data_IF_619226471788
#
_entry.id   IF_619226471788
#
_cell.length_a   1.000
_cell.length_b   1.000
_cell.length_c   1.000
_cell.angle_alpha   90.00
_cell.angle_beta   90.00
_cell.angle_gamma   90.00
#
_symmetry.space_group_name_H-M   'P 1'
#
loop_
_entity.id
_entity.type
_entity.pdbx_description
1 polymer ?
#
# COMPACT_ATOMS: atom_id res chain seq x y z
N UNK A 1 34.43 -18.99 6.59
CA UNK A 1 32.94 -18.88 8.32
C UNK A 1 32.34 -19.40 8.39
N UNK A 2 32.38 -19.87 9.41
CA UNK A 2 31.47 -21.39 10.25
C UNK A 2 30.35 -20.07 9.85
N UNK A 3 28.82 -20.95 9.50
CA UNK A 3 27.63 -19.96 9.86
C UNK A 3 27.36 -20.10 10.71
N UNK A 4 26.98 -19.24 11.61
CA UNK A 4 26.74 -19.45 13.16
C UNK A 4 25.37 -19.66 12.98
N UNK A 5 24.87 -20.78 12.59
CA UNK A 5 23.67 -21.25 12.98
C UNK A 5 23.11 -22.01 13.97
N UNK A 6 21.93 -22.18 14.89
CA UNK A 6 21.68 -22.90 15.82
C UNK A 6 21.42 -24.38 15.68
N UNK A 7 22.09 -25.23 16.84
CA UNK A 7 22.21 -26.65 16.50
C UNK A 7 20.66 -26.96 16.06
N UNK A 8 19.66 -26.76 16.79
CA UNK A 8 18.09 -27.17 16.17
C UNK A 8 17.30 -26.01 16.81
N UNK A 9 15.89 -26.53 16.32
CA UNK A 9 15.04 -25.37 16.10
C UNK A 9 14.74 -24.88 17.50
N UNK A 10 14.71 -25.67 18.49
CA UNK A 10 14.32 -25.31 19.82
C UNK A 10 15.27 -24.48 20.51
N UNK A 11 16.83 -24.23 20.07
CA UNK A 11 17.52 -23.86 20.70
C UNK A 11 17.45 -22.15 19.72
N UNK A 12 16.88 -22.54 18.47
CA UNK A 12 16.56 -20.81 17.66
C UNK A 12 15.57 -20.30 18.26
N UNK A 13 14.53 -21.34 18.91
CA UNK A 13 13.28 -20.57 19.47
C UNK A 13 13.46 -19.71 20.67
N UNK A 14 14.45 -20.84 21.89
CA UNK A 14 15.02 -19.93 22.95
C UNK A 14 15.40 -18.44 22.78
N UNK A 15 16.08 -18.91 21.80
CA UNK A 15 17.11 -16.95 21.26
C UNK A 15 16.52 -16.11 21.31
N UNK A 16 15.18 -16.44 19.90
CA UNK A 16 14.18 -15.64 19.55
C UNK A 16 13.22 -15.09 20.73
N UNK A 17 13.07 -16.05 21.35
CA UNK A 17 11.82 -15.82 22.34
C UNK A 17 12.70 -14.60 23.45
N UNK A 18 13.99 -14.81 23.82
CA UNK A 18 14.58 -14.66 25.08
C UNK A 18 14.82 -12.67 24.29
N UNK A 19 15.24 -12.96 23.16
CA UNK A 19 15.13 -11.74 22.76
C UNK A 19 14.05 -10.78 21.90
N UNK A 20 13.28 -11.35 22.15
CA UNK A 20 12.13 -10.64 22.03
C UNK A 20 11.01 -10.20 23.43
N UNK A 21 11.52 -10.65 24.31
CA UNK A 21 11.62 -10.71 25.86
C UNK A 21 12.23 -9.27 25.81
N UNK A 22 13.63 -9.05 26.00
CA UNK A 22 14.36 -7.84 26.53
C UNK A 22 13.72 -6.54 25.35
N UNK A 23 13.47 -6.86 24.25
CA UNK A 23 13.10 -5.75 23.15
C UNK A 23 11.83 -5.49 23.86
N UNK A 24 10.89 -6.31 24.21
CA UNK A 24 9.61 -6.06 24.77
C UNK A 24 9.72 -5.34 26.31
N UNK A 25 10.64 -5.64 27.09
CA UNK A 25 10.94 -5.20 27.99
C UNK A 25 11.25 -3.39 28.10
N UNK A 26 12.25 -3.10 27.02
CA UNK A 26 12.82 -1.71 26.86
C UNK A 26 11.49 -0.87 26.02
N UNK A 27 10.90 -1.76 25.52
CA UNK A 27 9.74 -0.53 24.44
C UNK A 27 8.64 -0.64 24.72
N UNK A 28 8.53 -1.38 26.35
CA UNK A 28 6.95 -1.65 26.60
C UNK A 28 6.43 -2.56 25.77
N UNK A 29 6.44 -3.49 25.02
CA UNK A 29 5.43 -3.56 23.77
C UNK A 29 4.91 -4.96 24.42
N UNK A 30 3.95 -5.92 23.71
CA UNK A 30 4.10 -7.05 23.79
C UNK A 30 4.57 -8.04 23.38
N UNK A 31 5.45 -9.11 24.33
CA UNK A 31 6.22 -9.90 23.90
C UNK A 31 5.82 -10.88 22.47
N UNK A 32 4.57 -10.99 22.41
CA UNK A 32 3.43 -11.80 21.44
C UNK A 32 3.34 -10.84 20.15
N UNK A 33 3.42 -9.53 20.09
CA UNK A 33 3.88 -8.62 18.88
C UNK A 33 4.98 -8.57 18.31
N UNK A 34 6.07 -8.38 19.54
CA UNK A 34 7.24 -8.69 18.80
C UNK A 34 7.80 -9.79 18.05
N UNK A 35 7.28 -10.81 18.53
CA UNK A 35 7.45 -12.06 17.91
C UNK A 35 6.79 -12.24 16.73
N UNK A 36 5.32 -11.90 16.64
CA UNK A 36 4.82 -11.84 15.57
C UNK A 36 5.39 -10.99 14.33
N UNK A 37 6.01 -10.15 14.66
CA UNK A 37 6.81 -8.59 14.16
C UNK A 37 8.20 -9.63 13.09
N UNK A 38 8.60 -11.02 13.80
CA UNK A 38 9.65 -11.72 13.52
C UNK A 38 9.54 -12.37 12.43
N UNK A 39 8.31 -12.94 12.60
CA UNK A 39 7.51 -14.06 11.85
C UNK A 39 6.79 -13.64 10.45
N UNK A 40 6.26 -12.49 11.12
CA UNK A 40 6.28 -11.52 9.73
C UNK A 40 6.97 -11.17 8.79
N UNK A 41 8.42 -10.47 9.15
CA UNK A 41 9.78 -10.47 8.49
C UNK A 41 10.50 -11.52 7.52
N UNK A 42 9.81 -12.69 8.69
CA UNK A 42 10.02 -14.52 7.61
C UNK A 42 9.60 -14.68 6.31
N UNK A 43 8.38 -14.34 6.75
CA UNK A 43 6.46 -14.54 6.22
C UNK A 43 7.36 -13.49 4.54
N UNK A 44 7.61 -12.68 4.85
CA UNK A 44 7.90 -11.43 3.30
C UNK A 44 9.55 -11.64 3.09
N UNK A 45 10.36 -12.19 3.78
CA UNK A 45 11.49 -12.82 3.37
C UNK A 45 11.05 -14.01 2.16
N UNK A 46 10.24 -14.90 2.58
CA UNK A 46 9.68 -16.36 1.50
C UNK A 46 9.38 -15.41 0.64
N UNK A 47 8.33 -14.74 0.33
CA UNK A 47 7.97 -14.32 -0.46
C UNK A 47 8.98 -13.36 -1.56
N UNK A 48 9.56 -12.47 -1.41
CA UNK A 48 10.67 -12.13 -2.09
C UNK A 48 11.53 -12.85 -2.55
N UNK A 49 11.79 -13.71 -1.94
CA UNK A 49 13.18 -14.77 -2.46
C UNK A 49 12.66 -15.50 -3.36
N UNK A 50 11.54 -16.00 -3.36
CA UNK A 50 10.74 -16.80 -4.04
C UNK A 50 10.13 -15.88 -5.82
N UNK A 51 9.66 -14.74 -5.50
CA UNK A 51 8.81 -13.29 -6.18
C UNK A 51 9.20 -12.30 -6.28
N UNK A 52 10.76 -12.13 -5.94
CA UNK A 52 11.19 -10.56 -5.78
C UNK A 52 10.43 -9.42 -6.85
N UNK A 53 9.64 -9.48 -7.97
CA UNK A 53 9.08 -8.57 -8.62
C UNK A 53 7.57 -8.27 -8.55
N UNK A 54 7.00 -9.75 -8.13
CA UNK A 54 5.85 -9.71 -8.26
C UNK A 54 4.53 -8.87 -6.71
N UNK A 55 5.32 -8.67 -5.31
CA UNK A 55 4.65 -8.22 -4.44
C UNK A 55 5.13 -7.01 -4.08
N UNK A 56 4.41 -6.08 -3.10
CA UNK A 56 4.89 -4.56 -2.82
C UNK A 56 4.06 -4.75 -1.35
N UNK A 57 5.24 -4.90 -0.22
CA UNK A 57 4.31 -4.40 0.94
C UNK A 57 3.98 -3.06 1.34
N UNK A 58 3.00 -3.22 1.95
CA UNK A 58 1.74 -1.74 2.42
C UNK A 58 1.63 -2.01 3.88
N UNK A 59 0.45 -0.92 4.39
CA UNK A 59 -0.04 -0.17 5.59
C UNK A 59 1.56 -0.75 6.53
N UNK A 60 0.99 -0.79 7.64
CA UNK A 60 1.68 -0.74 9.06
C UNK A 60 3.31 -1.53 9.20
N UNK A 61 3.27 -2.43 8.35
CA UNK A 61 4.50 -3.18 8.23
C UNK A 61 5.27 -2.62 7.20
N UNK A 62 4.78 -1.76 6.40
CA UNK A 62 5.91 -0.91 5.27
C UNK A 62 6.09 -0.11 6.15
N UNK A 63 5.55 0.78 6.76
CA UNK A 63 5.96 1.90 8.04
C UNK A 63 7.42 1.35 9.24
N UNK A 64 7.36 0.16 9.21
CA UNK A 64 8.11 -0.96 10.32
C UNK A 64 9.42 -0.99 9.51
N UNK A 65 9.24 -1.65 8.37
CA UNK A 65 10.50 -1.59 7.50
C UNK A 65 10.90 -0.38 6.88
N UNK A 66 10.32 0.86 7.21
CA UNK A 66 10.93 1.84 7.24
C UNK A 66 11.80 2.72 8.41
N UNK A 67 10.58 2.79 9.44
CA UNK A 67 11.65 3.32 10.85
C UNK A 67 11.49 2.29 11.86
N UNK A 68 11.67 1.22 11.57
CA UNK A 68 12.21 0.23 12.36
C UNK A 68 11.47 0.49 13.83
N UNK A 69 12.11 0.40 14.69
CA UNK A 69 11.24 0.57 16.19
C UNK A 69 10.32 2.02 16.70
N UNK A 70 10.58 2.85 15.78
CA UNK A 70 9.69 4.05 15.29
C UNK A 70 8.34 4.03 15.14
N UNK A 71 8.44 2.90 14.71
CA UNK A 71 6.10 2.93 14.13
C UNK A 71 5.98 1.76 14.76
N UNK A 72 4.93 1.91 14.79
CA UNK A 72 4.14 1.25 15.80
C UNK A 72 4.04 -0.60 15.18
N UNK A 73 3.85 -1.12 16.04
CA UNK A 73 3.41 -2.98 15.83
C UNK A 73 2.08 -3.25 14.76
N UNK A 74 2.08 -4.04 14.02
CA UNK A 74 0.80 -4.29 13.28
C UNK A 74 0.35 -5.58 13.40
N UNK A 75 -1.00 -5.78 13.63
CA UNK A 75 -1.40 -7.18 13.78
C UNK A 75 -1.56 -8.00 12.44
N UNK A 76 -1.33 -7.04 11.27
CA UNK A 76 -1.69 -7.88 9.75
C UNK A 76 -0.48 -7.16 9.06
N UNK A 77 -0.58 -8.11 8.21
CA UNK A 77 0.49 -7.52 6.76
C UNK A 77 -0.33 -7.19 5.79
N UNK A 78 -0.53 -6.04 5.12
CA UNK A 78 -0.74 -5.82 3.93
C UNK A 78 0.19 -5.98 2.71
N UNK A 79 -0.23 -6.94 1.88
CA UNK A 79 0.50 -7.00 0.50
C UNK A 79 -0.38 -7.03 -0.77
N UNK A 80 0.35 -6.28 -1.57
CA UNK A 80 -0.56 -5.94 -2.43
C UNK A 80 0.87 -6.80 -3.73
N UNK A 81 -0.42 -7.13 -4.76
CA UNK A 81 0.12 -8.18 -5.61
C UNK A 81 0.50 -7.34 -6.98
N UNK A 82 1.49 -7.48 -7.88
CA UNK A 82 2.27 -6.37 -9.04
C UNK A 82 1.60 -7.15 -10.23
N UNK A 83 1.26 -8.59 -9.85
CA UNK A 83 0.65 -9.38 -11.18
C UNK A 83 -0.62 -8.81 -11.48
N UNK A 84 -0.93 -8.98 -12.89
CA UNK A 84 -2.16 -8.33 -13.17
C UNK A 84 -3.35 -9.40 -13.18
N UNK A 85 -2.96 -10.37 -12.36
CA UNK A 85 -3.80 -11.43 -11.74
C UNK A 85 -4.84 -11.20 -11.26
N UNK A 86 -6.15 -11.77 -10.76
CA UNK A 86 -7.21 -11.73 -10.16
C UNK A 86 -7.14 -12.47 -8.76
N UNK A 87 -7.99 -11.68 -7.78
CA UNK A 87 -7.26 -11.94 -6.15
C UNK A 87 -7.06 -13.81 -5.67
N UNK A 88 -8.07 -14.69 -6.67
CA UNK A 88 -7.71 -15.87 -6.64
C UNK A 88 -6.17 -15.87 -6.95
N UNK A 89 -5.54 -15.87 -8.13
CA UNK A 89 -4.28 -16.03 -8.64
C UNK A 89 -3.45 -15.01 -8.08
N UNK A 90 -3.06 -14.50 -7.08
CA UNK A 90 -2.50 -13.82 -5.91
C UNK A 90 -2.36 -14.26 -4.98
N UNK A 91 -3.75 -15.12 -4.21
CA UNK A 91 -3.49 -15.71 -3.46
C UNK A 91 -2.91 -17.13 -3.50
N UNK A 92 -3.16 -17.49 -4.76
CA UNK A 92 -2.28 -18.62 -5.03
C UNK A 92 -0.99 -18.53 -5.04
N UNK A 93 -0.18 -17.55 -5.84
CA UNK A 93 0.81 -17.49 -5.62
C UNK A 93 1.57 -16.74 -4.49
N UNK A 94 0.99 -16.19 -3.85
CA UNK A 94 1.47 -15.97 -1.81
C UNK A 94 1.35 -17.19 -1.04
N UNK A 95 0.49 -18.49 -1.54
CA UNK A 95 0.68 -19.37 -0.95
C UNK A 95 2.10 -20.66 -0.98
N UNK A 96 2.24 -20.60 -2.46
CA UNK A 96 3.24 -20.80 -3.22
C UNK A 96 4.99 -20.31 -2.61
N UNK A 97 4.54 -18.93 -2.51
CA UNK A 97 5.88 -18.07 -2.02
C UNK A 97 6.01 -18.01 -0.56
N UNK A 98 4.69 -18.35 0.36
CA UNK A 98 4.82 -18.72 1.54
C UNK A 98 5.55 -19.87 2.09
N UNK A 99 5.65 -21.14 0.91
CA UNK A 99 6.41 -22.41 1.21
C UNK A 99 7.80 -22.28 0.95
N UNK A 100 8.25 -21.42 0.15
CA UNK A 100 9.75 -21.40 -0.16
C UNK A 100 10.44 -21.29 1.39
N UNK A 101 11.13 -22.63 1.35
CA UNK A 101 12.37 -22.73 2.30
C UNK A 101 13.66 -22.13 2.21
N UNK A 102 13.87 -21.48 3.46
CA UNK A 102 15.02 -20.84 3.71
C UNK A 102 15.77 -21.37 4.85
N UNK A 103 15.53 -22.81 4.71
CA UNK A 103 16.51 -23.29 5.43
C UNK A 103 16.63 -22.88 7.36
N UNK A 104 15.46 -22.15 7.76
CA UNK A 104 15.50 -21.60 8.70
C UNK A 104 14.46 -21.88 10.17
N UNK A 105 14.39 -22.78 10.40
CA UNK A 105 13.21 -24.08 10.99
C UNK A 105 11.95 -23.51 10.78
N UNK A 106 11.53 -22.29 10.22
CA UNK A 106 10.48 -21.96 10.28
C UNK A 106 9.33 -22.40 8.88
N UNK A 107 7.96 -23.21 9.01
CA UNK A 107 7.78 -23.50 8.11
C UNK A 107 5.90 -22.54 8.35
N UNK A 108 5.44 -21.94 7.41
CA UNK A 108 4.19 -21.26 7.08
C UNK A 108 2.54 -22.20 6.41
N UNK A 109 2.49 -22.63 7.57
CA UNK A 109 0.77 -23.43 7.00
C UNK A 109 -0.34 -22.62 6.58
N UNK A 110 -0.89 -22.34 5.53
CA UNK A 110 -1.85 -22.43 4.95
C UNK A 110 -3.29 -22.25 6.12
N UNK A 111 -4.34 -21.94 6.71
CA UNK A 111 -5.17 -22.29 7.77
C UNK A 111 -6.07 -21.57 7.19
N UNK A 112 -6.64 -20.54 6.78
CA UNK A 112 -7.36 -20.39 6.39
C UNK A 112 -7.77 -18.89 5.57
N UNK A 113 -8.73 -18.65 4.58
CA UNK A 113 -8.70 -17.77 3.47
C UNK A 113 -9.88 -17.21 3.03
N UNK A 114 -10.28 -16.19 3.31
CA UNK A 114 -11.53 -15.29 3.42
C UNK A 114 -11.29 -14.69 2.23
N UNK A 115 -11.89 -14.38 1.30
CA UNK A 115 -12.30 -12.83 0.31
C UNK A 115 -12.99 -11.90 0.73
N UNK A 116 -12.46 -10.53 0.77
CA UNK A 116 -13.22 -9.36 1.19
C UNK A 116 -14.97 -9.72 0.37
N UNK A 117 -15.83 -8.96 1.22
CA UNK A 117 -16.81 -8.57 1.34
C UNK A 117 -16.81 -7.46 0.33
N UNK A 118 -18.04 -8.08 -0.77
CA UNK A 118 -18.47 -6.63 -1.82
C UNK A 118 -17.96 -6.20 -3.07
N UNK A 119 -16.70 -7.34 -3.24
CA UNK A 119 -15.97 -7.56 -4.78
C UNK A 119 -14.93 -6.61 -4.70
N UNK A 120 -14.44 -6.31 -3.43
CA UNK A 120 -12.96 -5.78 -3.37
C UNK A 120 -11.89 -6.65 -3.94
N UNK A 121 -10.97 -6.09 -4.61
CA UNK A 121 -9.76 -7.16 -5.14
C UNK A 121 -8.98 -7.70 -4.00
N UNK A 122 -9.38 -8.31 -2.85
CA UNK A 122 -8.55 -8.58 -1.76
C UNK A 122 -9.22 -9.78 -0.64
N UNK A 123 -8.31 -10.36 0.16
CA UNK A 123 -8.39 -11.80 0.45
C UNK A 123 -7.68 -11.90 1.73
N UNK A 124 -8.05 -12.22 2.92
CA UNK A 124 -7.30 -12.45 4.32
C UNK A 124 -6.39 -13.94 4.80
N UNK A 125 -5.40 -13.64 3.90
CA UNK A 125 -5.17 -15.75 4.17
C UNK A 125 -4.35 -15.63 5.94
N UNK A 126 -4.37 -16.42 6.23
CA UNK A 126 -4.10 -17.09 7.77
C UNK A 126 -2.91 -18.21 7.79
N UNK A 127 -1.71 -17.92 8.11
CA UNK A 127 -0.74 -18.78 8.34
C UNK A 127 -0.62 -19.34 9.95
N UNK A 128 -0.44 -20.48 9.84
CA UNK A 128 0.19 -20.79 11.06
C UNK A 128 1.44 -21.42 10.80
N UNK A 129 2.92 -20.47 11.63
CA UNK A 129 3.70 -20.33 12.33
C UNK A 129 3.96 -21.65 13.36
N UNK A 130 5.20 -22.81 12.10
CA UNK A 130 5.78 -24.11 13.20
C UNK A 130 7.07 -23.86 13.08
N UNK A 131 7.58 -24.39 14.03
CA UNK A 131 9.15 -24.69 14.28
C UNK A 131 9.53 -25.71 14.43
N UNK A 132 10.14 -26.36 13.07
CA UNK A 132 9.87 -28.04 13.62
C UNK A 132 8.71 -28.27 13.50
N UNK A 133 7.80 -29.20 14.51
CA UNK A 133 6.46 -29.74 14.85
C UNK A 133 5.52 -28.96 15.91
N UNK A 134 6.31 -28.03 16.49
CA UNK A 134 5.67 -27.10 16.81
C UNK A 134 5.30 -25.78 16.49
N UNK A 135 3.73 -25.65 17.07
CA UNK A 135 3.11 -24.32 16.15
C UNK A 135 3.95 -23.41 17.12
N UNK A 136 4.21 -22.37 17.02
CA UNK A 136 4.94 -21.14 17.63
C UNK A 136 4.19 -19.51 17.27
N UNK A 137 3.37 -19.97 16.44
CA UNK A 137 2.62 -18.42 16.32
C UNK A 137 1.76 -18.43 15.10
N UNK A 138 0.77 -16.66 15.12
CA UNK A 138 -0.02 -16.79 14.11
C UNK A 138 0.12 -15.69 12.97
N UNK A 139 0.11 -15.80 11.99
CA UNK A 139 0.55 -14.38 10.53
C UNK A 139 -0.77 -14.73 10.03
N UNK A 140 -1.60 -13.47 9.77
CA UNK A 140 -2.41 -12.95 8.87
C UNK A 140 -1.78 -11.94 7.76
N UNK A 141 -2.40 -12.01 6.60
CA UNK A 141 -1.83 -10.99 5.19
C UNK A 141 -3.10 -10.77 5.03
N UNK A 142 -3.22 -9.76 4.72
CA UNK A 142 -4.37 -8.98 3.52
C UNK A 142 -3.61 -8.57 2.37
N UNK A 143 -3.93 -9.95 1.73
CA UNK A 143 -3.67 -9.36 0.20
C UNK A 143 -4.75 -8.56 -1.21
N UNK A 144 -4.03 -7.99 -1.51
CA UNK A 144 -4.83 -7.58 -2.10
C UNK A 144 -4.38 -7.12 -3.68
N UNK A 145 -5.03 -7.29 -4.97
CA UNK A 145 -4.80 -6.67 -6.48
C UNK A 145 -5.19 -5.51 -6.29
N UNK A 146 -4.40 -4.73 -6.41
CA UNK A 146 -4.40 -3.08 -6.32
C UNK A 146 -4.15 -2.78 -7.85
N UNK A 147 -3.94 -1.35 -8.22
CA UNK A 147 -3.99 -0.90 -9.02
C UNK A 147 -2.12 -0.40 -9.26
N UNK A 148 -1.57 -0.19 -10.06
CA UNK A 148 -0.35 0.65 -9.92
C UNK A 148 0.00 1.63 -9.23
N UNK A 149 0.93 1.50 -8.01
CA UNK A 149 1.08 3.11 -7.20
C UNK A 149 1.13 4.30 -8.63
N UNK A 150 0.75 5.27 -7.96
CA UNK A 150 1.30 6.34 -8.62
C UNK A 150 2.98 6.72 -8.51
N UNK A 151 4.17 6.27 -8.01
CA UNK A 151 4.56 6.53 -7.38
C UNK A 151 5.73 5.37 -7.87
N UNK A 152 6.92 5.28 -7.94
CA UNK A 152 7.25 3.67 -8.13
C UNK A 152 8.08 3.09 -6.59
N UNK A 153 7.88 2.22 -6.18
CA UNK A 153 8.19 1.39 -4.89
C UNK A 153 9.45 1.99 -4.66
N UNK A 154 9.31 2.23 -3.31
CA UNK A 154 10.47 1.96 -2.08
C UNK A 154 11.31 0.53 -2.71
N UNK A 155 12.75 0.57 -2.40
CA UNK A 155 13.57 -0.73 -2.10
C UNK A 155 13.99 -0.38 -1.25
N UNK A 156 13.69 -1.80 -0.13
CA UNK A 156 14.60 -1.44 1.10
C UNK A 156 14.93 -3.34 1.70
N UNK A 157 16.06 -3.37 2.25
CA UNK A 157 16.29 -4.66 2.57
C UNK A 157 14.91 -4.95 3.80
N UNK A 158 14.90 -6.16 3.96
CA UNK A 158 13.68 -6.53 4.98
C UNK A 158 15.29 -6.06 6.58
N UNK A 159 14.65 -5.55 7.09
CA UNK A 159 15.72 -5.44 8.58
C UNK A 159 14.48 -6.12 10.02
N UNK A 160 14.52 -7.48 10.71
CA UNK A 160 13.64 -7.54 11.49
C UNK A 160 14.09 -6.85 12.79
N UNK A 161 13.32 -6.36 13.38
CA UNK A 161 12.78 -6.10 14.96
C UNK A 161 14.12 -6.83 16.02
N UNK A 162 13.85 -7.75 16.07
CA UNK A 162 14.91 -8.85 16.69
C UNK A 162 16.06 -8.74 15.49
N UNK A 163 17.02 -8.67 16.73
CA UNK A 163 18.40 -9.22 15.95
C UNK A 163 19.03 -10.54 16.16
N UNK A 164 19.24 -11.00 15.36
CA UNK A 164 19.68 -12.29 15.35
C UNK A 164 21.33 -12.44 14.41
N UNK A 165 22.00 -12.92 14.71
CA UNK A 165 22.97 -13.20 14.01
C UNK A 165 22.61 -14.24 12.37
N UNK A 166 21.75 -15.26 13.25
CA UNK A 166 21.15 -16.07 11.90
C UNK A 166 19.81 -16.12 11.84
N UNK A 167 18.91 -16.27 10.92
CA UNK A 167 19.17 -16.35 10.01
C UNK A 167 19.36 -14.97 9.41
N UNK A 168 20.15 -14.88 8.50
CA UNK A 168 21.28 -13.66 7.62
C UNK A 168 20.62 -13.29 6.36
N UNK A 169 20.15 -14.58 5.69
CA UNK A 169 19.16 -13.98 4.21
C UNK A 169 18.04 -13.21 4.13
N UNK A 170 18.51 -12.14 4.72
CA UNK A 170 17.10 -10.91 4.32
C UNK A 170 17.39 -10.46 2.96
N UNK A 171 16.08 -10.36 2.42
CA UNK A 171 15.73 -9.74 1.01
C UNK A 171 15.73 -7.93 1.36
N UNK A 172 15.63 -7.82 -0.43
CA UNK A 172 15.30 -6.13 -0.77
C UNK A 172 13.82 -6.58 -0.62
N UNK A 173 12.80 -6.05 -0.24
CA UNK A 173 11.66 -6.12 -0.75
C UNK A 173 10.96 -4.81 -1.47
N UNK A 174 10.25 -4.37 -1.98
CA UNK A 174 9.42 -3.73 -2.33
C UNK A 174 8.35 -3.06 -1.39
N UNK A 175 8.47 -1.29 -1.28
CA UNK A 175 7.82 -0.97 -0.31
C UNK A 175 6.44 -0.15 -1.04
N UNK A 176 4.85 -0.19 -0.54
CA UNK A 176 4.28 0.69 -1.20
C UNK A 176 4.92 2.53 -0.81
N UNK A 177 5.17 3.14 -2.31
CA UNK A 177 5.23 4.65 -2.09
C UNK A 177 4.92 5.57 -0.85
N UNK A 178 5.61 6.02 -0.28
CA UNK A 178 5.12 6.83 0.71
C UNK A 178 4.22 7.89 0.17
N UNK A 179 3.99 8.59 -0.54
CA UNK A 179 2.94 9.57 -1.25
C UNK A 179 1.88 8.33 -1.35
N UNK A 180 1.82 7.17 -2.04
CA UNK A 180 0.61 6.35 -1.78
C UNK A 180 0.21 5.96 -0.25
N UNK A 181 0.96 5.66 0.49
CA UNK A 181 0.72 5.15 2.35
C UNK A 181 -0.34 6.70 2.14
N UNK A 182 0.69 7.46 2.12
CA UNK A 182 -0.25 9.02 2.64
C UNK A 182 -1.91 8.97 2.17
N UNK A 183 -1.82 9.04 1.12
CA UNK A 183 -3.12 8.99 0.25
C UNK A 183 -3.95 7.89 0.90
N UNK A 184 -3.64 6.53 1.04
CA UNK A 184 -4.52 5.52 1.14
C UNK A 184 -4.80 5.73 3.40
N UNK A 185 -3.68 6.82 3.70
CA UNK A 185 -4.00 6.46 5.39
C UNK A 185 -5.07 7.93 5.06
N UNK A 186 -4.89 9.44 4.79
CA UNK A 186 -6.18 10.33 4.65
C UNK A 186 -7.25 9.63 3.93
N UNK A 187 -7.47 9.60 3.10
CA UNK A 187 -8.41 8.21 2.68
C UNK A 187 -9.47 8.03 3.60
N UNK A 188 -8.90 6.62 4.41
CA UNK A 188 -8.96 5.65 5.20
C UNK A 188 -9.56 6.96 6.41
N UNK A 189 -9.12 8.13 6.96
CA UNK A 189 -9.02 8.84 7.91
C UNK A 189 -10.46 9.88 7.53
N UNK A 190 -10.76 9.87 6.62
CA UNK A 190 -12.01 10.77 5.73
C UNK A 190 -13.01 10.08 5.47
N UNK A 191 -12.88 8.82 5.70
CA UNK A 191 -13.55 7.61 4.62
C UNK A 191 -15.14 8.17 6.14
N UNK A 192 -16.35 7.12 5.57
CA UNK A 192 -17.66 7.84 6.40
C UNK A 192 -18.35 5.97 5.89
N UNK A 193 -18.90 5.67 7.30
CA UNK A 193 -19.17 4.38 7.22
C UNK A 193 -20.91 4.42 7.31
N UNK A 194 -21.88 4.19 7.11
CA UNK A 194 -23.56 4.78 7.09
C UNK A 194 -23.35 6.24 7.84
N UNK A 195 -23.18 7.15 7.30
CA UNK A 195 -22.67 8.50 7.76
C UNK A 195 -21.74 8.77 9.49
N UNK A 196 -21.21 7.60 9.71
CA UNK A 196 -20.28 7.62 10.92
C UNK A 196 -19.30 8.26 10.39
N UNK A 197 -18.19 8.81 11.40
CA UNK A 197 -17.24 8.96 11.34
C UNK A 197 -15.57 7.86 11.54
N UNK A 198 -14.50 7.69 10.41
CA UNK A 198 -14.04 7.06 10.75
C UNK A 198 -13.30 7.16 12.13
N UNK A 199 -13.17 5.38 12.46
CA UNK A 199 -12.42 5.48 13.46
C UNK A 199 -11.34 5.09 13.84
N UNK A 200 -10.45 5.52 12.32
CA UNK A 200 -8.89 5.18 12.32
C UNK A 200 -8.03 6.24 12.59
N UNK A 201 -8.23 6.51 14.48
CA UNK A 201 -7.58 7.35 14.96
C UNK A 201 -5.72 6.86 14.92
N UNK A 202 -5.40 5.63 14.70
CA UNK A 202 -3.69 5.16 14.39
C UNK A 202 -3.45 5.54 12.93
N UNK A 203 -4.21 5.99 11.86
CA UNK A 203 -3.58 6.62 10.54
C UNK A 203 -3.13 8.20 10.82
N UNK A 204 -3.97 9.17 11.75
CA UNK A 204 -3.57 10.19 12.05
C UNK A 204 -1.89 9.97 12.89
N UNK A 205 -1.75 9.51 13.66
CA UNK A 205 -0.30 9.04 14.43
C UNK A 205 0.40 8.39 13.45
N UNK A 206 0.46 7.42 12.41
CA UNK A 206 1.07 6.93 11.74
C UNK A 206 0.89 7.90 10.48
N UNK A 207 0.49 9.09 10.12
CA UNK A 207 0.87 10.02 9.25
C UNK A 207 1.77 11.08 9.66
N UNK A 208 1.13 11.40 10.65
CA UNK A 208 2.12 12.26 11.85
C UNK A 208 3.86 11.78 11.84
N UNK A 209 3.63 10.06 11.81
CA UNK A 209 5.30 10.02 11.72
C UNK A 209 5.56 9.98 10.73
N UNK A 210 5.13 9.98 9.34
CA UNK A 210 5.79 10.34 8.03
C UNK A 210 5.91 11.41 8.05
N UNK A 211 5.27 12.26 8.55
CA UNK A 211 5.85 14.08 8.66
C UNK A 211 7.23 14.17 9.12
N UNK A 212 7.24 13.67 10.29
CA UNK A 212 8.38 13.53 10.96
C UNK A 212 9.73 13.16 10.45
N UNK A 213 9.65 12.14 9.29
CA UNK A 213 10.72 11.47 8.97
C UNK A 213 10.71 11.54 7.71
N UNK A 214 9.77 11.93 6.51
CA UNK A 214 9.88 11.98 5.16
C UNK A 214 9.93 12.91 4.83
N UNK A 215 10.89 13.64 4.11
CA UNK A 215 10.35 15.16 2.77
C UNK A 215 9.49 14.31 1.84
N UNK A 216 8.40 15.28 1.58
CA UNK A 216 7.77 14.62 0.73
C UNK A 216 7.15 15.61 -0.65
N UNK A 217 7.42 15.23 -1.65
CA UNK A 217 7.24 15.90 -3.32
C UNK A 217 5.65 16.18 -2.76
N UNK A 218 5.36 17.29 -2.69
CA UNK A 218 3.68 17.98 -2.65
C UNK A 218 2.81 17.72 -3.93
N UNK A 219 3.80 17.41 -5.20
CA UNK A 219 2.66 17.30 -6.13
C UNK A 219 2.75 16.14 -6.67
N UNK A 220 3.58 14.74 -6.37
CA UNK A 220 3.24 13.28 -6.04
C UNK A 220 2.15 12.91 -5.25
N UNK A 221 2.44 13.84 -3.84
CA UNK A 221 1.04 13.64 -2.81
C UNK A 221 0.28 14.00 -3.16
N UNK A 222 -0.40 14.90 -3.89
CA UNK A 222 -1.67 15.24 -3.93
C UNK A 222 -1.98 14.67 -5.33
N UNK A 223 -1.76 14.58 -6.33
CA UNK A 223 -1.67 13.19 -7.04
C UNK A 223 -2.25 12.04 -7.00
N UNK A 224 -1.18 11.33 -5.78
CA UNK A 224 -1.59 10.26 -5.14
C UNK A 224 -3.30 10.39 -4.25
N UNK A 225 -2.88 11.24 -3.61
CA UNK A 225 -4.28 12.21 -2.37
C UNK A 225 -5.77 11.70 -3.24
N UNK A 226 -5.45 12.69 -4.59
CA UNK A 226 -6.68 12.85 -5.63
C UNK A 226 -7.33 12.02 -6.33
N UNK A 227 -5.57 11.23 -6.78
CA UNK A 227 -6.34 9.98 -7.17
C UNK A 227 -7.05 8.47 -6.82
N UNK A 228 -6.47 8.42 -5.45
CA UNK A 228 -6.98 7.36 -4.75
C UNK A 228 -8.55 7.87 -4.11
N UNK A 229 -8.55 9.37 -3.26
CA UNK A 229 -9.66 9.38 -3.19
C UNK A 229 -11.20 9.44 -4.10
N UNK A 230 -10.73 9.78 -5.64
CA UNK A 230 -11.06 9.66 -7.06
C UNK A 230 -11.63 8.22 -7.14
N UNK A 231 -11.00 7.06 -7.04
CA UNK A 231 -10.84 5.69 -6.77
C UNK A 231 -12.34 5.44 -5.90
N UNK A 232 -12.02 5.69 -4.85
CA UNK A 232 -12.93 5.05 -3.45
C UNK A 232 -14.41 5.53 -3.77
N UNK A 233 -14.24 7.10 -4.53
CA UNK A 233 -15.86 7.21 -4.73
C UNK A 233 -16.25 6.62 -6.02
N UNK A 234 -15.29 6.21 -6.74
CA UNK A 234 -16.24 5.69 -7.98
C UNK A 234 -16.34 4.15 -7.58
N UNK A 235 -15.51 3.41 -6.72
CA UNK A 235 -15.87 2.17 -6.35
C UNK A 235 -16.47 1.67 -4.77
N UNK A 236 -17.23 2.67 -4.34
CA UNK A 236 -17.83 3.24 -3.09
C UNK A 236 -18.85 2.10 -3.24
N UNK A 237 -19.11 1.43 -1.78
CA UNK A 237 -20.45 0.72 -1.78
C UNK A 237 -21.63 1.41 -1.37
N UNK A 238 -22.62 1.06 -1.06
CA UNK A 238 -23.87 1.80 -0.50
C UNK A 238 -23.79 2.19 1.10
N UNK A 239 -23.73 3.04 1.64
CA UNK A 239 -23.26 3.85 2.71
C UNK A 239 -21.88 4.00 3.01
N UNK A 240 -20.75 4.22 2.30
CA UNK A 240 -19.35 4.60 2.16
C UNK A 240 -19.43 5.29 1.30
N UNK A 241 -18.89 6.85 1.73
CA UNK A 241 -18.52 7.68 1.22
C UNK A 241 -17.59 8.43 1.60
N UNK A 242 -16.88 9.36 0.74
CA UNK A 242 -15.42 9.69 0.80
C UNK A 242 -16.00 11.38 0.62
N UNK A 243 -15.38 12.36 1.67
CA UNK A 243 -15.17 13.79 0.91
C UNK A 243 -13.95 14.30 2.07
N UNK A 244 -13.19 14.60 0.99
CA UNK A 244 -11.95 15.54 1.88
C UNK A 244 -12.30 17.06 2.17
N UNK A 245 -11.76 17.37 3.05
CA UNK A 245 -11.77 18.56 3.20
C UNK A 245 -11.08 19.42 2.72
N UNK A 246 -11.40 20.65 2.97
CA UNK A 246 -9.96 21.79 2.33
C UNK A 246 -8.97 22.16 3.18
N UNK A 247 -9.43 22.29 3.92
CA UNK A 247 -8.54 22.32 5.58
C UNK A 247 -8.62 21.00 6.69
N UNK A 248 -7.68 20.38 7.33
CA UNK A 248 -7.51 19.95 8.04
C UNK A 248 -8.44 20.17 9.12
N UNK A 249 -9.33 19.37 9.20
CA UNK A 249 -10.32 19.07 10.64
C UNK A 249 -10.49 17.94 10.98
N UNK A 250 -11.12 17.04 12.29
CA UNK A 250 -10.94 15.89 12.74
C UNK A 250 -11.85 15.48 12.18
N UNK A 251 -12.04 14.09 11.23
CA UNK A 251 -13.03 13.42 11.20
C UNK A 251 -14.72 13.07 11.65
N UNK A 252 -14.33 13.62 13.21
CA UNK A 252 -16.05 13.26 13.84
C UNK A 252 -15.37 14.24 15.12
N UNK A 253 -16.41 14.13 15.95
CA UNK A 253 -16.28 14.88 17.56
C UNK A 253 -15.14 13.90 18.42
N UNK A 254 -14.96 12.65 18.31
CA UNK A 254 -15.06 11.96 19.14
C UNK A 254 -13.47 11.71 19.12
N UNK A 255 -12.72 12.49 17.88
CA UNK A 255 -11.44 12.29 17.61
C UNK A 255 -10.43 12.76 18.34
N UNK A 256 -10.78 14.32 19.32
CA UNK A 256 -9.98 14.34 20.47
C UNK A 256 -9.73 13.43 21.48
N UNK A 257 -10.57 13.43 22.17
CA UNK A 257 -10.90 12.10 22.89
C UNK A 257 -9.99 10.74 22.67
N UNK A 258 -10.04 10.43 21.52
CA UNK A 258 -9.46 8.72 21.05
C UNK A 258 -8.47 8.92 20.47
N UNK A 259 -7.87 10.37 20.04
CA UNK A 259 -6.76 10.00 19.22
C UNK A 259 -5.20 9.55 20.01
N UNK A 260 -5.28 10.57 21.54
CA UNK A 260 -4.07 10.46 22.56
C UNK A 260 -3.75 8.65 22.66
N UNK A 261 -4.76 7.70 22.95
CA UNK A 261 -4.31 6.62 23.23
C UNK A 261 -4.18 5.55 21.43
N UNK A 262 -3.84 6.10 20.42
CA UNK A 262 -3.59 5.85 19.43
C UNK A 262 -1.98 6.28 19.07
N UNK A 263 -1.95 7.77 19.49
CA UNK A 263 -0.86 8.20 19.54
C UNK A 263 0.28 7.31 20.31
N UNK A 264 0.34 6.95 21.49
CA UNK A 264 1.08 6.31 22.19
C UNK A 264 1.30 4.89 21.72
N UNK A 265 1.06 3.96 20.99
CA UNK A 265 1.24 3.15 20.42
C UNK A 265 1.94 3.15 19.26
N UNK A 266 2.73 4.50 19.19
CA UNK A 266 3.41 4.85 18.11
C UNK A 266 4.99 5.35 18.83
N UNK A 267 6.01 4.58 18.62
CA UNK A 267 7.07 4.93 19.75
C UNK A 267 7.83 6.54 19.16
N UNK A 268 8.06 6.55 17.97
CA UNK A 268 9.20 7.61 17.38
C UNK A 268 8.51 8.90 17.17
N UNK A 269 6.85 9.01 17.61
CA UNK A 269 6.03 9.82 17.51
C UNK A 269 6.41 11.37 18.53
N UNK A 270 7.02 12.39 17.75
CA UNK A 270 7.98 13.09 19.10
C UNK A 270 6.44 14.46 19.04
N UNK A 271 6.22 15.04 19.86
CA UNK A 271 5.52 16.47 20.17
C UNK A 271 3.92 16.15 19.50
N UNK A 272 3.47 14.85 19.23
CA UNK A 272 1.99 14.80 18.88
C UNK A 272 1.61 14.27 19.80
N UNK A 273 1.68 14.07 21.15
CA UNK A 273 1.19 12.83 21.71
C UNK A 273 -0.30 13.22 22.36
N UNK A 274 -1.34 14.50 22.62
CA UNK A 274 -2.13 15.02 22.56
C UNK A 274 -2.90 15.64 21.54
N UNK A 275 -4.27 15.63 21.77
CA UNK A 275 -5.18 15.98 20.20
C UNK A 275 -4.49 17.54 19.57
N UNK A 276 -3.98 18.35 20.44
CA UNK A 276 -3.69 19.48 20.27
C UNK A 276 -2.83 20.00 19.96
N UNK A 277 -1.72 19.21 20.33
CA UNK A 277 -0.27 19.51 19.54
C UNK A 277 -0.46 18.43 18.05
N UNK A 278 -0.80 17.37 18.40
CA UNK A 278 -1.04 16.33 16.92
C UNK A 278 -2.18 16.91 15.46
N UNK A 279 -3.32 17.96 16.28
CA UNK A 279 -4.11 18.94 15.71
C UNK A 279 -3.13 20.12 14.63
N UNK A 280 -2.13 21.05 15.57
CA UNK A 280 -1.29 21.86 15.29
C UNK A 280 -0.33 21.36 13.82
N UNK A 281 0.06 20.04 13.98
CA UNK A 281 0.62 19.32 13.45
C UNK A 281 0.57 18.84 11.77
N UNK A 282 -0.81 18.81 12.28
CA UNK A 282 -1.57 17.71 11.23
C UNK A 282 -2.17 18.80 10.41
N UNK A 283 -2.52 20.34 10.62
CA UNK A 283 -3.05 21.51 10.34
C UNK A 283 -1.98 22.05 8.83
N UNK A 284 -0.71 22.25 9.77
CA UNK A 284 0.60 22.61 9.48
C UNK A 284 1.23 21.55 7.80
N UNK A 285 0.62 20.16 7.70
CA UNK A 285 0.71 19.22 7.13
C UNK A 285 0.05 19.05 6.33
N UNK A 286 -0.83 18.78 6.21
CA UNK A 286 -2.48 18.32 5.63
C UNK A 286 -3.05 19.09 5.13
N UNK A 287 -3.51 20.42 5.36
CA UNK A 287 -4.01 21.51 4.73
C UNK A 287 -3.42 22.13 3.87
N UNK A 288 -2.29 22.08 3.35
CA UNK A 288 -1.93 22.10 2.36
C UNK A 288 -2.01 20.95 1.28
N UNK A 289 -2.04 19.72 1.39
CA UNK A 289 -2.48 19.04 0.80
C UNK A 289 -3.66 18.48 0.27
N UNK A 290 -4.59 19.05 1.47
CA UNK A 290 -5.84 19.31 1.29
C UNK A 290 -6.38 20.52 0.43
N UNK A 291 -5.93 21.90 0.56
CA UNK A 291 -6.07 22.35 -0.38
C UNK A 291 -5.89 22.49 -1.40
N UNK A 292 -6.23 23.14 -2.68
CA UNK A 292 -6.43 23.25 -4.03
C UNK A 292 -4.73 23.91 -4.40
N UNK A 293 -4.00 23.28 -5.44
CA UNK A 293 -2.68 24.13 -5.84
C UNK A 293 -1.66 22.96 -5.18
N UNK A 294 -0.53 23.06 -5.83
CA UNK A 294 0.87 22.05 -5.12
C UNK A 294 1.25 22.76 -4.04
N UNK A 295 2.00 22.42 -2.66
CA UNK A 295 2.14 23.04 -1.36
C UNK A 295 3.56 23.40 -1.65
N UNK A 296 4.25 22.87 -2.48
CA UNK A 296 5.98 22.71 -2.56
C UNK A 296 5.95 21.29 -2.18
N UNK A 297 7.25 21.87 -1.28
CA UNK A 297 8.16 20.36 -0.78
C UNK A 297 7.72 20.09 0.68
N UNK A 298 7.46 19.02 1.13
CA UNK A 298 7.42 18.92 2.87
C UNK A 298 9.08 18.91 3.37
N UNK A 299 9.88 19.93 4.23
CA UNK A 299 10.88 19.32 4.77
C UNK A 299 10.36 18.93 6.35
N UNK A 300 10.74 17.37 6.65
CA UNK A 300 10.13 17.34 7.95
C UNK A 300 11.38 17.65 8.84
N UNK A 301 12.69 18.16 8.66
CA UNK A 301 13.39 18.98 9.77
C UNK A 301 12.71 20.09 9.99
N UNK A 302 11.87 21.00 9.11
CA UNK A 302 11.40 22.57 9.00
C UNK A 302 10.11 22.07 9.85
N UNK A 303 9.47 21.02 9.94
CA UNK A 303 7.89 20.89 9.91
C UNK A 303 7.26 21.87 9.22
N UNK A 304 7.45 21.84 7.97
CA UNK A 304 6.79 22.71 7.23
C UNK A 304 7.39 22.85 5.74
N UNK A 305 6.39 22.81 4.68
CA UNK A 305 6.51 23.42 3.49
C UNK A 305 7.21 24.34 2.87
N UNK A 306 7.57 23.93 2.16
CA UNK A 306 8.99 24.66 1.38
C UNK A 306 8.52 25.00 -0.38
N UNK A 307 8.64 26.61 -0.31
CA UNK A 307 8.13 26.79 -1.65
C UNK A 307 9.79 26.21 -2.99
N UNK A 308 8.70 25.71 -3.66
CA UNK A 308 10.17 25.03 -4.84
C UNK A 308 10.23 25.95 -5.07
N UNK A 309 11.85 26.31 -5.58
CA UNK A 309 12.24 27.21 -6.36
C UNK A 309 12.15 27.31 -7.77
N UNK A 310 11.70 28.05 -8.74
CA UNK A 310 11.42 28.06 -10.02
C UNK A 310 12.58 27.53 -10.37
N UNK A 311 12.12 26.24 -11.58
CA UNK A 311 12.98 25.37 -12.03
C UNK A 311 13.74 26.30 -12.87
N UNK A 312 15.44 26.83 -12.83
CA UNK A 312 15.91 27.63 -13.75
C UNK A 312 15.22 27.31 -15.07
N UNK A 313 15.02 28.17 -15.72
CA UNK A 313 14.52 28.21 -17.49
C UNK A 313 16.07 26.82 -18.16
N UNK A 314 15.95 25.76 -17.88
CA UNK A 314 17.08 25.49 -18.88
C UNK A 314 16.85 26.08 -20.28
N UNK A 315 17.31 27.01 -20.59
CA UNK A 315 18.04 27.39 -21.86
C UNK A 315 17.85 26.25 -23.18
N UNK A 316 16.25 26.17 -23.23
CA UNK A 316 16.14 25.49 -24.78
C UNK A 316 16.65 26.25 -25.75
N UNK A 317 18.09 25.33 -26.49
CA UNK A 317 18.48 25.51 -27.26
C UNK A 317 17.82 26.81 -28.16
N UNK A 318 17.69 27.67 -28.30
CA UNK A 318 17.17 28.66 -29.67
C UNK A 318 17.22 28.24 -31.06
N UNK A 319 16.07 27.97 -31.08
CA UNK A 319 16.32 27.08 -33.14
C UNK A 319 17.09 28.11 -33.53
N UNK A 320 18.00 27.20 -34.01
CA UNK A 320 19.11 27.81 -34.94
C UNK A 320 18.43 27.76 -36.24
N UNK A 321 18.48 28.96 -36.85
CA UNK A 321 18.06 28.84 -38.13
C UNK A 321 17.77 27.49 -39.04
N UNK A 322 19.08 27.01 -38.70
CA UNK A 322 18.91 25.47 -39.74
C UNK A 322 17.74 24.38 -39.07
N UNK A 323 17.33 24.89 -37.74
CA UNK A 323 16.64 23.75 -37.25
C UNK A 323 14.88 23.80 -37.97
N UNK A 324 14.71 24.75 -38.36
CA UNK A 324 13.50 25.37 -38.83
C UNK A 324 13.68 24.97 -40.34
N UNK A 325 14.22 25.00 -40.93
CA UNK A 325 14.81 24.45 -42.53
C UNK A 325 15.05 22.62 -42.35
N UNK A 326 15.57 22.21 -41.58
CA UNK A 326 15.33 20.58 -41.31
C UNK A 326 14.03 20.26 -41.22
N UNK A 327 13.31 20.89 -40.28
CA UNK A 327 12.11 20.62 -39.70
C UNK A 327 11.02 20.48 -41.07
N UNK A 328 11.35 22.03 -41.99
CA UNK A 328 10.09 21.86 -43.39
C UNK A 328 10.80 21.09 -44.27
N UNK A 329 12.01 20.56 -44.10
CA UNK A 329 12.15 19.83 -45.25
C UNK A 329 11.79 18.30 -44.97
N UNK A 330 11.96 17.98 -43.91
CA UNK A 330 11.31 16.99 -43.50
C UNK A 330 9.68 16.49 -43.44
N UNK A 331 9.46 17.67 -43.50
CA UNK A 331 7.39 17.50 -43.41
C UNK A 331 7.11 17.62 -44.94
N UNK A 332 8.29 18.56 -45.90
CA UNK A 332 7.81 18.61 -47.57
C UNK A 332 8.49 16.52 -47.86
N UNK A 333 9.00 15.78 -47.63
CA UNK A 333 9.86 14.84 -47.70
C UNK A 333 8.83 13.47 -47.11
N UNK A 334 7.79 14.13 -45.80
CA UNK A 334 7.05 13.17 -45.68
C UNK A 334 5.67 13.11 -46.48
N UNK A 335 4.96 14.33 -46.82
CA UNK A 335 4.57 14.78 -48.05
C UNK A 335 4.10 14.48 -48.69
N UNK A 336 5.09 13.99 -49.97
CA UNK A 336 5.47 13.65 -50.91
C UNK A 336 5.00 12.31 -51.46
N UNK A 337 5.84 11.55 -49.92
CA UNK A 337 6.04 9.99 -50.10
C UNK A 337 4.34 9.49 -49.37
N UNK A 338 3.75 10.47 -48.55
CA UNK A 338 2.09 10.17 -48.56
C UNK A 338 1.13 10.33 -49.76
N UNK A 339 1.67 11.17 -50.65
CA UNK A 339 0.68 11.49 -52.11
C UNK A 339 1.33 10.71 -53.32
N UNK A 340 2.63 9.82 -52.71
CA UNK A 340 2.85 8.46 -53.61
C UNK A 340 2.36 7.60 -52.73
N UNK A 341 1.86 6.94 -51.85
CA UNK A 341 1.78 5.83 -51.72
C UNK A 341 -0.07 5.49 -52.19
N UNK A 342 0.22 4.58 -53.07
CA UNK A 342 -1.63 4.12 -53.91
C UNK A 342 -2.45 3.85 -52.71
N UNK A 343 -3.89 4.08 -52.83
CA UNK A 343 -5.02 4.27 -51.92
C UNK A 343 -5.33 2.31 -51.62
N UNK A 344 -6.02 2.45 -50.91
CA UNK A 344 -5.67 0.60 -50.13
C UNK A 344 -7.12 0.34 -50.92
N UNK A 345 -7.32 -0.80 -51.42
CA UNK A 345 -7.85 -1.75 -52.21
C UNK A 345 -9.38 -1.73 -51.29
N UNK A 346 -10.45 -1.49 -52.21
CA UNK A 346 -11.89 -1.25 -51.34
C UNK A 346 -12.60 -2.41 -51.44
N UNK A 347 -13.25 -2.98 -49.89
CA UNK A 347 -13.80 -3.82 -49.40
C UNK A 347 -14.95 -3.73 -50.56
N UNK A 348 -15.16 -5.48 -50.24
CA UNK A 348 -16.25 -5.72 -51.46
C UNK A 348 -17.46 -5.75 -50.71
N UNK A 349 -18.43 -5.02 -51.44
CA UNK A 349 -19.84 -5.08 -50.81
C UNK A 349 -20.20 -6.12 -50.77
N UNK A 350 -21.17 -7.47 -50.26
CA UNK A 350 -21.74 -8.11 -50.13
C UNK A 350 -21.41 -9.46 -49.05
N UNK A 351 -22.23 -9.16 -47.75
CA UNK A 351 -22.53 -10.30 -46.98
C UNK A 351 -23.49 -10.07 -45.82
N UNK A 352 -24.46 -10.76 -45.71
CA UNK A 352 -25.47 -10.43 -45.17
C UNK A 352 -25.61 -10.75 -43.51
N UNK A 353 -26.56 -9.38 -43.13
CA UNK A 353 -26.75 -9.61 -41.34
C UNK A 353 -27.12 -11.00 -40.61
N UNK A 354 -26.25 -11.00 -39.58
CA UNK A 354 -26.53 -12.03 -38.77
C UNK A 354 -28.32 -11.89 -37.97
N UNK A 355 -28.84 -12.81 -38.29
CA UNK A 355 -30.30 -12.80 -37.67
C UNK A 355 -29.87 -13.07 -36.15
N UNK A 356 -31.19 -12.85 -35.33
CA UNK A 356 -30.95 -12.55 -33.55
C UNK A 356 -31.44 -13.97 -33.41
N UNK A 357 -31.45 -14.65 -32.32
CA UNK A 357 -32.12 -15.60 -31.93
C UNK A 357 -33.39 -15.23 -30.91
N UNK A 358 -34.22 -15.88 -31.59
CA UNK A 358 -35.72 -15.27 -30.67
C UNK A 358 -35.64 -15.93 -29.24
N UNK A 359 -36.17 -14.74 -28.16
CA UNK A 359 -36.11 -15.03 -27.28
C UNK A 359 -37.67 -15.51 -26.61
N UNK A 360 -38.23 -16.51 -25.89
CA UNK A 360 -39.09 -16.57 -25.56
C UNK A 360 -39.62 -16.33 -24.39
N UNK A 361 -41.44 -15.75 -24.25
CA UNK A 361 -41.70 -14.93 -23.06
C UNK A 361 -41.67 -15.88 -21.78
N UNK A 362 -41.79 -15.40 -20.71
CA UNK A 362 -41.40 -15.81 -19.29
C UNK A 362 -42.86 -16.72 -18.78
N UNK A 363 -43.09 -18.03 -18.99
CA UNK A 363 -44.21 -18.48 -17.94
C UNK A 363 -44.84 -17.81 -16.81
N UNK A 364 -46.30 -17.99 -17.01
CA UNK A 364 -47.02 -17.77 -16.13
C UNK A 364 -47.20 -18.93 -15.17
N UNK A 365 -47.05 -19.18 -14.07
CA UNK A 365 -47.84 -19.77 -12.72
C UNK A 365 -47.56 -20.02 -11.41
N UNK A 366 -48.27 -20.54 -10.59
CA UNK A 366 -49.31 -20.36 -10.04
C UNK A 366 -49.70 -19.28 -8.75
N UNK A 367 -50.74 -18.15 -8.60
CA UNK A 367 -50.79 -17.72 -7.25
C UNK A 367 -51.12 -18.77 -6.02
N UNK A 368 -50.16 -18.15 -4.83
CA UNK A 368 -50.65 -18.68 -3.93
C UNK A 368 -51.31 -17.70 -2.45
N UNK A 369 -52.55 -18.08 -2.68
CA UNK A 369 -53.00 -17.07 -1.57
C UNK A 369 -52.33 -17.18 -0.26
N UNK A 370 -53.25 -15.74 1.09
CA UNK A 370 -52.39 -15.80 1.76
C UNK A 370 -53.79 -15.95 3.09
N UNK A 371 -52.63 -16.63 4.10
CA UNK A 371 -53.51 -17.21 5.26
C UNK A 371 -52.76 -16.84 6.67
N UNK A 372 -53.65 -16.00 7.25
CA UNK A 372 -53.38 -15.68 8.69
C UNK A 372 -52.56 -15.35 9.56
#
# INVERSE_FOLDING_TARGET
MARETYTSPTAFYGALKHKAQLLARSEGLPVADVLSSYFFSRLVARVFHAQPDAWIVKGGHALLMRYAAAARLSQDIDIQSSTGGGIGEAVTDLLKAAAYDLDDYLSFTPARTSMHENGAAGAKQVFRVHMGTHEVGVVKVDVVTGHAPSAAPDVRRVTPLIDLAWPADWPEAKLYPIVNHLADKVCAMYERHKGSPSSRYRDLADILLISQREPVDGRYAQLALRTEARRRRLTATPGVDLELPQVFQPPGPAWPDRYPAAALQVPGLNGCATWNEAAAAAEAFLTPLLSPGPPGDWSAINASWQARPARPEQNSPQPTEGYAEQATAISEESRTRAAAASPPPQRPTGASQPVRPDVPPPAVGPGTTPGR
#
